data_IF_266390815623
#
_entry.id   IF_266390815623
#
_cell.length_a   1.000
_cell.length_b   1.000
_cell.length_c   1.000
_cell.angle_alpha   90.00
_cell.angle_beta   90.00
_cell.angle_gamma   90.00
#
_symmetry.space_group_name_H-M   'P 1'
#
loop_
_entity.id
_entity.type
_entity.pdbx_description
1 polymer ?
#
# COMPACT_ATOMS: atom_id res chain seq x y z
N UNK A 1 -46.28 -40.20 -11.02
CA UNK A 1 -45.10 -39.93 -12.56
C UNK A 1 -44.43 -38.32 -12.41
N UNK A 2 -45.72 -37.30 -12.84
CA UNK A 2 -45.36 -36.32 -13.03
C UNK A 2 -44.47 -35.47 -12.20
N UNK A 3 -45.31 -35.93 -10.54
CA UNK A 3 -44.36 -35.19 -8.97
C UNK A 3 -43.15 -36.15 -9.01
N UNK A 4 -42.73 -36.95 -9.20
CA UNK A 4 -42.06 -37.99 -8.83
C UNK A 4 -40.47 -36.58 -9.78
N UNK A 5 -41.10 -36.65 -11.45
CA UNK A 5 -40.35 -36.24 -12.12
C UNK A 5 -39.86 -34.29 -12.02
N UNK A 6 -40.90 -33.61 -11.21
CA UNK A 6 -40.58 -32.64 -10.30
C UNK A 6 -40.03 -32.50 -9.12
N UNK A 7 -39.84 -33.27 -8.18
CA UNK A 7 -39.32 -33.35 -6.94
C UNK A 7 -37.95 -33.71 -7.52
N UNK A 8 -37.22 -34.49 -8.18
CA UNK A 8 -35.99 -34.97 -8.98
C UNK A 8 -35.33 -33.31 -9.44
N UNK A 9 -36.51 -32.46 -10.25
CA UNK A 9 -35.96 -31.45 -10.83
C UNK A 9 -35.42 -30.67 -10.20
N UNK A 10 -36.63 -30.72 -8.43
CA UNK A 10 -36.31 -29.29 -7.65
C UNK A 10 -34.97 -30.03 -6.60
N UNK A 11 -34.81 -31.14 -6.68
CA UNK A 11 -33.65 -31.35 -5.73
C UNK A 11 -32.27 -30.97 -6.49
N UNK A 12 -32.16 -31.07 -8.03
CA UNK A 12 -31.02 -30.99 -9.07
C UNK A 12 -30.60 -29.01 -9.08
N UNK A 13 -31.64 -29.08 -9.17
CA UNK A 13 -31.87 -27.35 -9.16
C UNK A 13 -31.27 -26.81 -7.67
N UNK A 14 -31.61 -27.11 -6.71
CA UNK A 14 -31.28 -26.85 -4.96
C UNK A 14 -29.63 -27.64 -4.96
N UNK A 15 -29.10 -28.49 -5.20
CA UNK A 15 -28.01 -29.02 -5.14
C UNK A 15 -26.84 -28.16 -6.26
N UNK A 16 -27.21 -27.69 -7.29
CA UNK A 16 -26.74 -26.95 -8.47
C UNK A 16 -26.58 -25.52 -7.57
N UNK A 17 -27.33 -24.88 -7.00
CA UNK A 17 -27.29 -23.66 -6.47
C UNK A 17 -26.39 -24.27 -5.02
N UNK A 18 -26.26 -24.68 -4.15
CA UNK A 18 -25.47 -24.98 -2.92
C UNK A 18 -24.27 -25.26 -3.40
N UNK A 19 -23.71 -25.97 -4.29
CA UNK A 19 -22.23 -26.02 -5.12
C UNK A 19 -21.69 -24.71 -5.76
N UNK A 20 -23.06 -23.80 -6.44
CA UNK A 20 -22.31 -22.52 -6.84
C UNK A 20 -21.80 -22.04 -4.97
N UNK A 21 -22.65 -21.74 -4.00
CA UNK A 21 -22.68 -20.94 -3.24
C UNK A 21 -21.55 -21.59 -2.49
N UNK A 22 -20.98 -22.59 -2.49
CA UNK A 22 -20.12 -23.36 -2.07
C UNK A 22 -18.24 -23.07 -2.77
N UNK A 23 -18.59 -23.03 -3.66
CA UNK A 23 -17.32 -22.89 -4.48
C UNK A 23 -17.30 -21.24 -4.67
N UNK A 24 -18.12 -20.04 -4.66
CA UNK A 24 -18.01 -19.06 -3.76
C UNK A 24 -17.34 -18.97 -2.81
N UNK A 25 -17.70 -19.42 -1.71
CA UNK A 25 -17.16 -19.42 -0.24
C UNK A 25 -16.06 -20.63 -0.04
N UNK A 26 -15.41 -20.79 -0.74
CA UNK A 26 -14.01 -21.76 -0.40
C UNK A 26 -12.80 -20.90 -1.17
N UNK A 27 -13.08 -20.12 -1.82
CA UNK A 27 -12.65 -19.44 -2.75
C UNK A 27 -11.45 -18.27 -1.97
N UNK A 28 -11.86 -17.84 -0.17
CA UNK A 28 -11.04 -17.43 0.54
C UNK A 28 -10.07 -17.54 1.17
N UNK A 29 -9.20 -18.11 0.46
CA UNK A 29 -7.81 -18.24 0.94
C UNK A 29 -7.42 -17.24 2.13
N UNK A 30 -7.74 -17.42 3.69
CA UNK A 30 -7.20 -16.63 4.40
C UNK A 30 -6.10 -17.57 4.56
N UNK A 31 -4.51 -17.29 4.08
CA UNK A 31 -2.87 -17.45 4.96
C UNK A 31 -3.05 -16.47 5.72
N UNK A 32 -3.12 -16.20 6.86
CA UNK A 32 -2.28 -15.37 7.78
C UNK A 32 -1.37 -16.58 8.10
N UNK A 33 -0.13 -16.59 7.49
CA UNK A 33 1.23 -16.38 7.88
C UNK A 33 2.28 -15.97 7.64
N UNK A 34 2.86 -15.28 8.63
CA UNK A 34 4.37 -14.34 8.27
C UNK A 34 4.83 -15.56 8.06
N UNK A 35 5.92 -15.58 6.87
CA UNK A 35 7.56 -15.66 7.79
C UNK A 35 7.98 -14.30 6.90
N UNK A 36 9.15 -14.30 7.55
CA UNK A 36 10.18 -13.14 7.27
C UNK A 36 10.57 -13.99 5.96
N UNK A 37 11.67 -12.56 5.58
CA UNK A 37 12.83 -12.18 4.53
C UNK A 37 12.99 -13.54 3.29
N UNK A 38 12.90 -13.15 2.41
CA UNK A 38 13.80 -13.68 0.82
C UNK A 38 12.60 -13.62 -0.35
N UNK A 39 13.56 -12.27 -1.01
CA UNK A 39 12.67 -12.05 -2.07
C UNK A 39 12.57 -13.34 -3.22
N UNK A 40 11.18 -14.20 -3.42
CA UNK A 40 10.97 -14.79 -4.61
C UNK A 40 8.89 -15.25 -4.59
N UNK A 41 8.60 -14.11 -5.79
CA UNK A 41 7.52 -14.77 -6.41
C UNK A 41 5.80 -14.43 -5.36
N UNK A 42 5.85 -13.03 -4.67
CA UNK A 42 4.94 -12.77 -4.26
C UNK A 42 3.91 -11.90 -5.51
N UNK A 43 2.61 -12.18 -5.44
CA UNK A 43 1.31 -11.96 -6.71
C UNK A 43 1.87 -10.24 -6.73
N UNK A 44 2.32 -9.87 -7.96
CA UNK A 44 2.21 -8.37 -8.04
C UNK A 44 1.44 -7.64 -7.10
N UNK A 45 0.36 -7.79 -7.11
CA UNK A 45 -0.96 -7.23 -6.13
C UNK A 45 -0.56 -6.96 -4.98
N UNK A 46 -0.51 -8.29 -4.20
CA UNK A 46 -0.10 -8.18 -3.08
C UNK A 46 1.54 -7.33 -2.42
N UNK A 47 2.31 -7.64 -3.27
CA UNK A 47 3.59 -6.52 -3.40
C UNK A 47 3.26 -4.70 -3.71
N UNK A 48 2.31 -4.53 -4.34
CA UNK A 48 2.45 -3.26 -4.28
C UNK A 48 1.47 -2.90 -3.27
N UNK A 49 0.24 -3.90 -2.72
CA UNK A 49 -0.47 -3.52 -1.78
C UNK A 49 0.28 -3.67 -0.29
N UNK A 50 1.37 -3.95 0.16
CA UNK A 50 2.34 -4.27 1.30
C UNK A 50 2.98 -2.90 0.78
N UNK A 51 3.00 -2.14 0.03
CA UNK A 51 3.95 -1.09 -0.13
C UNK A 51 3.15 -0.05 0.13
N UNK A 52 1.85 -0.02 -0.51
CA UNK A 52 0.66 1.00 -0.23
C UNK A 52 0.73 1.28 1.42
N UNK A 53 0.97 0.10 2.06
CA UNK A 53 0.74 0.30 3.84
C UNK A 53 1.66 1.50 4.19
N UNK A 54 2.67 1.68 3.77
CA UNK A 54 3.89 2.40 4.56
C UNK A 54 3.35 3.60 4.38
N UNK A 55 2.30 4.27 3.52
CA UNK A 55 1.96 5.47 3.54
C UNK A 55 0.77 5.34 4.70
N UNK A 56 0.64 4.65 5.09
CA UNK A 56 -0.90 4.68 5.76
C UNK A 56 -0.55 3.50 7.42
N UNK A 57 0.59 3.51 7.53
CA UNK A 57 1.02 3.18 8.85
C UNK A 57 0.61 4.53 9.92
N UNK A 58 0.46 3.96 10.79
CA UNK A 58 -0.07 5.06 12.02
C UNK A 58 1.11 5.24 12.57
N UNK A 59 1.90 3.84 12.91
CA UNK A 59 2.76 3.98 13.66
C UNK A 59 4.34 5.12 12.68
N UNK A 60 4.49 5.10 11.50
CA UNK A 60 5.10 5.89 10.89
C UNK A 60 4.65 7.24 11.24
N UNK A 61 3.35 7.60 10.54
CA UNK A 61 3.34 8.83 10.34
C UNK A 61 2.49 9.05 11.93
N UNK A 62 3.23 9.58 12.58
CA UNK A 62 2.26 9.80 13.92
C UNK A 62 2.15 11.56 14.27
N UNK A 63 2.92 12.58 13.86
CA UNK A 63 3.23 14.16 14.01
C UNK A 63 3.43 14.78 12.91
N UNK A 64 3.80 14.20 12.03
CA UNK A 64 3.70 15.18 10.72
C UNK A 64 2.81 15.35 10.05
N UNK A 65 2.00 16.71 9.74
CA UNK A 65 1.11 17.58 9.29
C UNK A 65 0.38 16.42 7.64
N UNK A 66 -0.89 15.74 7.45
CA UNK A 66 -1.44 15.09 6.50
C UNK A 66 -0.78 15.50 4.99
N UNK A 67 -1.44 16.95 5.15
CA UNK A 67 -1.08 18.15 4.19
C UNK A 67 0.46 17.26 3.26
N UNK A 68 1.28 17.91 4.02
CA UNK A 68 2.73 17.75 4.41
C UNK A 68 3.77 16.52 3.85
N UNK A 69 3.09 15.60 3.98
CA UNK A 69 3.46 13.87 3.84
C UNK A 69 3.66 13.71 2.58
N UNK A 70 4.86 12.72 2.60
CA UNK A 70 4.70 11.96 1.14
C UNK A 70 3.51 11.45 0.61
N UNK A 71 3.08 11.62 -0.47
CA UNK A 71 1.82 10.91 -1.15
C UNK A 71 2.56 9.69 -2.13
N UNK A 72 1.53 8.68 -2.29
CA UNK A 72 1.77 7.47 -3.48
C UNK A 72 2.23 8.39 -4.98
N UNK A 73 1.70 9.10 -5.02
CA UNK A 73 1.45 10.05 -6.53
C UNK A 73 3.08 10.68 -6.48
N UNK A 74 4.07 10.51 -5.11
CA UNK A 74 5.42 10.90 -5.13
C UNK A 74 5.57 12.38 -5.15
N UNK A 75 4.37 13.04 -4.38
CA UNK A 75 4.63 14.64 -4.12
C UNK A 75 4.90 14.87 -2.63
N UNK A 76 5.23 15.52 -2.08
CA UNK A 76 5.49 16.26 -0.99
C UNK A 76 5.33 18.34 -1.33
N UNK A 77 4.07 18.32 -0.87
CA UNK A 77 3.17 19.76 -1.14
C UNK A 77 4.28 20.51 0.17
N UNK A 78 5.04 20.73 0.43
CA UNK A 78 5.99 22.25 1.47
C UNK A 78 5.46 23.05 1.15
N UNK A 79 4.79 24.07 1.87
CA UNK A 79 4.81 25.68 1.10
C UNK A 79 6.26 26.28 1.85
N UNK A 80 6.70 27.15 1.11
CA UNK A 80 8.23 27.93 1.59
C UNK A 80 8.07 28.01 2.79
N UNK A 81 6.97 28.63 3.61
CA UNK A 81 7.35 29.34 4.96
C UNK A 81 7.31 28.07 5.64
N UNK A 82 7.06 26.46 5.60
CA UNK A 82 6.67 25.11 6.28
C UNK A 82 7.85 24.43 5.94
N UNK A 83 9.08 24.84 5.04
CA UNK A 83 10.29 24.31 4.92
C UNK A 83 10.83 24.14 5.84
N UNK A 84 11.54 24.72 6.40
CA UNK A 84 11.99 24.70 7.56
C UNK A 84 11.66 24.15 8.74
N UNK A 85 10.20 23.89 9.03
CA UNK A 85 9.42 23.08 9.93
C UNK A 85 9.74 21.70 9.43
N UNK A 86 9.37 21.84 8.08
CA UNK A 86 9.41 20.41 7.61
C UNK A 86 10.67 19.57 7.68
N UNK A 87 11.81 20.24 7.50
CA UNK A 87 13.30 19.59 7.22
C UNK A 87 14.04 19.20 9.15
N UNK A 88 13.47 20.50 9.59
CA UNK A 88 13.93 20.57 11.05
C UNK A 88 12.87 19.54 12.08
N UNK A 89 11.71 19.11 11.54
CA UNK A 89 11.04 18.74 12.25
C UNK A 89 10.81 16.88 12.06
N UNK A 90 9.40 15.98 12.55
CA UNK A 90 9.15 15.08 12.36
C UNK A 90 8.75 14.51 10.96
N UNK A 91 8.36 15.36 10.34
CA UNK A 91 7.82 15.01 8.76
C UNK A 91 9.38 14.77 8.44
N UNK A 92 10.51 15.12 7.92
CA UNK A 92 11.61 14.95 7.00
C UNK A 92 11.76 13.48 7.82
N UNK A 93 11.85 13.08 9.25
CA UNK A 93 12.29 11.21 9.87
C UNK A 93 11.18 10.69 9.20
N UNK A 94 10.20 11.32 9.44
CA UNK A 94 8.75 10.23 9.18
C UNK A 94 8.82 10.24 7.53
N UNK A 95 8.76 10.55 6.48
CA UNK A 95 9.19 10.81 4.75
C UNK A 95 10.39 9.89 4.87
N UNK A 96 11.38 9.99 5.57
CA UNK A 96 12.23 8.76 5.32
C UNK A 96 12.40 7.01 5.61
N UNK A 97 11.04 7.46 6.90
CA UNK A 97 11.02 5.99 7.60
C UNK A 97 10.24 5.29 6.59
N UNK A 98 9.17 6.03 5.39
CA UNK A 98 8.16 5.47 4.51
C UNK A 98 9.03 4.82 3.37
N UNK A 99 10.04 5.87 3.26
CA UNK A 99 11.16 5.45 1.80
C UNK A 99 11.98 4.16 2.50
N UNK A 100 11.97 4.06 3.52
CA UNK A 100 12.99 2.50 4.07
C UNK A 100 11.65 1.44 4.02
N UNK A 101 10.60 1.65 4.37
CA UNK A 101 9.43 0.89 4.40
C UNK A 101 9.37 0.33 3.08
N UNK A 102 9.16 1.17 1.85
CA UNK A 102 9.05 0.79 0.63
C UNK A 102 9.97 0.17 0.24
N UNK A 103 11.44 0.71 0.22
CA UNK A 103 12.74 -0.37 -0.29
C UNK A 103 12.86 -1.34 0.70
N UNK A 104 12.19 -1.84 1.45
CA UNK A 104 12.65 -3.42 1.94
C UNK A 104 11.44 -3.77 1.37
N UNK A 105 10.02 -3.67 1.20
CA UNK A 105 9.61 -4.28 0.45
C UNK A 105 9.51 -4.70 -0.95
N UNK A 106 10.12 -3.46 -2.31
CA UNK A 106 10.03 -4.01 -3.37
C UNK A 106 10.93 -3.03 -3.83
N UNK A 107 12.20 -3.58 -4.59
CA UNK A 107 13.58 -3.15 -5.17
C UNK A 107 12.71 -2.20 -5.97
N UNK A 108 13.31 -1.07 -7.05
CA UNK A 108 13.03 -0.63 -7.95
C UNK A 108 11.47 0.27 -8.28
N UNK A 109 10.98 0.30 -6.47
CA UNK A 109 9.73 1.07 -6.34
C UNK A 109 9.41 2.42 -7.23
N UNK A 110 8.53 2.62 -8.22
CA UNK A 110 8.62 3.64 -9.01
C UNK A 110 6.88 4.82 -8.15
N UNK A 111 6.68 6.07 -7.95
CA UNK A 111 5.73 6.57 -7.47
C UNK A 111 4.86 7.01 -8.53
N UNK A 112 3.76 7.67 -8.86
CA UNK A 112 3.02 7.66 -9.95
C UNK A 112 3.11 8.58 -10.97
N UNK A 113 4.13 9.73 -10.32
CA UNK A 113 5.05 10.73 -10.88
C UNK A 113 6.21 10.12 -12.19
N UNK A 114 6.04 8.81 -11.92
CA UNK A 114 7.51 8.06 -12.50
C UNK A 114 8.65 8.27 -11.30
N UNK A 115 8.86 8.98 -10.20
CA UNK A 115 10.08 9.57 -9.30
C UNK A 115 10.44 7.57 -8.60
N UNK A 116 12.14 7.78 -8.67
CA UNK A 116 12.11 6.60 -7.74
C UNK A 116 12.08 6.94 -6.53
N UNK A 117 12.71 6.23 -4.98
CA UNK A 117 12.70 6.25 -4.00
C UNK A 117 14.29 7.02 -3.72
N UNK A 118 15.06 7.14 -4.99
CA UNK A 118 16.33 7.56 -4.73
C UNK A 118 15.89 9.03 -5.50
N UNK A 119 15.12 9.37 -6.10
CA UNK A 119 15.09 10.89 -6.73
C UNK A 119 14.33 11.79 -5.61
N UNK A 120 13.20 10.94 -4.56
CA UNK A 120 12.49 12.20 -3.73
C UNK A 120 13.69 12.18 -2.64
N UNK A 121 14.39 11.13 -2.34
CA UNK A 121 15.21 11.70 -1.40
C UNK A 121 16.24 12.56 -1.62
N UNK A 122 16.97 12.43 -2.97
CA UNK A 122 17.07 13.87 -3.55
C UNK A 122 16.62 15.15 -3.32
N UNK A 123 15.13 15.11 -4.11
CA UNK A 123 14.12 16.32 -3.67
C UNK A 123 14.16 16.76 -2.45
N UNK A 124 14.24 16.00 -1.47
CA UNK A 124 13.89 15.95 0.02
C UNK A 124 15.15 16.94 0.36
N UNK A 125 16.39 16.12 0.17
CA UNK A 125 17.91 16.44 0.05
C UNK A 125 18.27 18.10 -0.70
N UNK A 126 17.71 18.43 -1.51
CA UNK A 126 17.48 20.10 -2.51
C UNK A 126 16.79 20.95 -1.57
N UNK A 127 15.96 20.17 -1.07
CA UNK A 127 14.55 21.05 -0.02
C UNK A 127 15.34 21.57 1.00
N UNK A 128 15.74 20.88 1.64
CA UNK A 128 16.45 21.22 2.93
C UNK A 128 17.35 21.86 3.29
N UNK A 129 18.29 21.71 2.25
CA UNK A 129 19.81 22.25 1.51
C UNK A 129 19.59 23.95 1.58
N UNK A 130 18.65 24.55 1.07
CA UNK A 130 18.33 25.82 0.65
C UNK A 130 18.26 26.38 2.26
N UNK A 131 19.24 26.94 3.07
CA UNK A 131 19.02 27.84 4.32
C UNK A 131 18.51 29.05 3.85
N UNK A 132 17.90 30.26 4.55
CA UNK A 132 17.70 31.48 3.92
C UNK A 132 18.40 31.69 2.94
N UNK A 133 18.17 32.66 1.96
CA UNK A 133 18.77 33.38 1.23
C UNK A 133 19.11 34.14 2.00
N UNK A 134 20.68 34.94 1.91
CA UNK A 134 21.47 35.75 2.68
C UNK A 134 21.63 36.90 1.67
#
# INVERSE_FOLDING_TARGET
MAYIVKLELWLSAVILICITIFCCSLGKAQEETVPESGVAGGDPTQIVAKALLCFNDKYVYSSCEQSYRLTENGNINVPPDYTDKYCNGPCLTETNLVLDCIENIMLHFKFYNKATIQDIRDTIKAGCSHGPEK
#
